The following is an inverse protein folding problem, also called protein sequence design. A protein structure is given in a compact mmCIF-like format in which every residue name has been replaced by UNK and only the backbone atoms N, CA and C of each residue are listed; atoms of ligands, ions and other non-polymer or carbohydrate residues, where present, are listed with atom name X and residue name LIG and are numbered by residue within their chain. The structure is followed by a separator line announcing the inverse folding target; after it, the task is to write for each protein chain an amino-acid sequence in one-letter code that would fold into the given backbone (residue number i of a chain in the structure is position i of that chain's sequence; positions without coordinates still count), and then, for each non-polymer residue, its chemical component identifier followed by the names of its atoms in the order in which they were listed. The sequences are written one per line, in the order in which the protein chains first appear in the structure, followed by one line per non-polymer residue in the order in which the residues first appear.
data_IF_398067369876
#
_entry.id   IF_398067369876
#
_cell.length_a   1.000
_cell.length_b   1.000
_cell.length_c   1.000
_cell.angle_alpha   90.00
_cell.angle_beta   90.00
_cell.angle_gamma   90.00
#
_symmetry.space_group_name_H-M   'P 1'
#
loop_
_entity.id
_entity.type
_entity.pdbx_description
1 polymer ?
#
# COMPACT_ATOMS: atom_id res chain seq x y z
N UNK A 1 8.59 -10.81 -14.70
CA UNK A 1 7.70 -10.05 -13.78
C UNK A 1 7.48 -10.97 -12.64
N UNK A 2 7.84 -10.30 -11.55
CA UNK A 2 7.53 -10.90 -10.50
C UNK A 2 6.08 -9.95 -9.14
N UNK A 3 5.44 -10.89 -8.88
CA UNK A 3 4.49 -9.98 -7.72
C UNK A 3 4.61 -10.25 -6.62
N UNK A 4 4.00 -9.75 -5.69
CA UNK A 4 4.31 -9.79 -3.79
C UNK A 4 3.06 -9.02 -3.46
N UNK A 5 2.46 -9.55 -2.75
CA UNK A 5 1.21 -8.94 -2.48
C UNK A 5 0.80 -9.91 -1.00
N UNK A 6 0.20 -9.02 -0.21
CA UNK A 6 -0.97 -9.29 1.09
C UNK A 6 -1.63 -8.56 1.51
N UNK A 7 -3.27 -9.26 2.03
CA UNK A 7 -4.56 -8.74 2.48
C UNK A 7 -4.22 -8.97 3.89
N UNK A 8 -4.56 -7.40 4.41
CA UNK A 8 -4.55 -6.95 5.83
C UNK A 8 -5.97 -6.39 6.02
N UNK A 9 -6.21 -5.93 7.47
CA UNK A 9 -7.34 -5.28 7.55
C UNK A 9 -6.81 -4.61 8.85
N UNK A 10 -7.26 -3.22 9.04
CA UNK A 10 -7.44 -2.33 10.55
C UNK A 10 -8.48 -1.56 10.87
N UNK A 11 -8.40 -0.90 12.04
CA UNK A 11 -9.76 0.08 12.20
C UNK A 11 -9.25 1.04 11.77
N UNK A 12 -10.10 1.42 11.38
CA UNK A 12 -9.79 3.11 10.84
C UNK A 12 -10.73 3.26 9.01
N UNK A 13 -10.40 4.72 7.95
CA UNK A 13 -10.73 4.93 7.19
C UNK A 13 -10.07 4.45 6.11
N UNK A 14 -10.89 3.97 5.09
CA UNK A 14 -10.25 4.40 4.09
C UNK A 14 -9.07 4.93 3.64
N UNK A 15 -9.28 6.42 3.58
CA UNK A 15 -8.38 7.62 3.99
C UNK A 15 -6.77 7.57 4.14
N UNK A 16 -7.52 7.09 5.60
CA UNK A 16 -6.17 7.16 6.88
C UNK A 16 -5.33 6.32 6.25
N UNK A 17 -5.69 5.39 5.86
CA UNK A 17 -4.62 3.79 5.70
C UNK A 17 -4.51 4.21 4.30
N UNK A 18 -4.60 4.63 3.52
CA UNK A 18 -3.97 5.07 2.00
C UNK A 18 -2.94 6.68 2.30
N UNK A 19 -3.23 7.42 3.09
CA UNK A 19 -2.09 8.59 3.69
C UNK A 19 -1.39 7.22 4.73
N UNK A 20 -0.96 6.80 5.20
CA UNK A 20 0.03 6.21 5.82
C UNK A 20 0.95 5.08 4.70
N UNK A 21 -0.07 4.82 3.79
CA UNK A 21 0.68 3.85 2.44
C UNK A 21 1.42 5.19 1.62
N UNK A 22 0.49 6.14 1.04
CA UNK A 22 1.57 7.30 0.75
C UNK A 22 2.73 7.30 1.30
N UNK A 23 2.61 7.83 2.95
CA UNK A 23 3.95 8.45 3.28
C UNK A 23 5.02 7.67 3.13
N UNK A 24 4.56 6.11 3.65
CA UNK A 24 5.49 5.30 3.53
C UNK A 24 6.25 4.59 2.25
N UNK A 25 5.37 5.28 0.74
CA UNK A 25 5.91 5.21 -0.21
C UNK A 25 6.88 6.55 -0.52
N UNK A 26 6.78 7.55 -0.28
CA UNK A 26 7.38 8.90 -0.66
C UNK A 26 8.66 8.74 0.48
N UNK A 27 8.78 7.70 1.98
CA UNK A 27 9.71 7.97 2.77
C UNK A 27 10.74 6.94 1.64
N UNK A 28 10.13 5.86 1.25
CA UNK A 28 11.28 4.85 0.24
C UNK A 28 11.78 5.68 -0.72
N UNK A 29 11.53 7.02 -1.26
CA UNK A 29 11.93 7.81 -2.81
C UNK A 29 11.09 7.33 -3.19
N UNK A 30 10.06 6.58 -3.30
CA UNK A 30 9.18 6.27 -4.54
C UNK A 30 8.34 7.43 -5.15
N UNK A 31 8.12 7.58 -6.22
CA UNK A 31 7.35 9.07 -6.66
C UNK A 31 5.32 8.36 -6.68
N UNK A 32 4.65 9.01 -6.68
CA UNK A 32 3.43 8.78 -6.21
C UNK A 32 2.79 9.28 -7.41
N UNK A 33 2.23 8.04 -8.45
CA UNK A 33 1.30 8.72 -9.43
C UNK A 33 -0.05 9.04 -8.92
N UNK A 34 -0.76 8.95 -8.00
CA UNK A 34 -1.69 9.19 -7.56
C UNK A 34 -1.87 9.20 -6.44
N UNK A 35 -2.01 10.63 -6.00
CA UNK A 35 -1.94 10.65 -4.75
C UNK A 35 -3.26 10.85 -3.89
N UNK A 36 -3.12 10.65 -2.41
CA UNK A 36 -4.23 10.12 -1.70
C UNK A 36 -5.56 11.56 -2.09
N UNK A 37 -6.42 11.47 -2.13
CA UNK A 37 -7.87 12.36 -2.15
C UNK A 37 -8.93 11.64 -1.66
N UNK A 38 -10.00 12.67 -1.31
CA UNK A 38 -11.21 11.84 -0.73
C UNK A 38 -11.90 10.70 -1.23
N UNK A 39 -11.74 10.81 -2.65
CA UNK A 39 -12.45 9.69 -3.23
C UNK A 39 -11.25 8.86 -3.68
N UNK A 40 -10.54 8.67 -3.30
CA UNK A 40 -9.42 7.37 -3.84
C UNK A 40 -9.84 6.21 -3.10
N UNK A 41 -9.69 5.05 -3.86
CA UNK A 41 -9.52 3.88 -2.82
C UNK A 41 -8.03 3.32 -3.07
N UNK A 42 -7.09 3.66 -4.14
CA UNK A 42 -6.08 3.08 -3.99
C UNK A 42 -4.94 4.47 -4.36
N UNK A 43 -3.78 3.86 -3.72
CA UNK A 43 -2.34 4.70 -3.89
C UNK A 43 -1.08 3.97 -4.41
N UNK A 44 -1.10 4.56 -5.55
CA UNK A 44 0.17 3.98 -6.61
C UNK A 44 1.54 4.51 -6.67
N UNK A 45 2.74 4.01 -6.12
CA UNK A 45 3.68 4.67 -6.50
C UNK A 45 4.81 4.08 -6.61
N UNK A 46 5.88 4.33 -7.25
CA UNK A 46 6.91 3.63 -7.84
C UNK A 46 8.71 4.46 -8.17
N UNK A 47 9.39 3.47 -8.61
CA UNK A 47 10.58 4.04 -9.88
C UNK A 47 10.76 3.10 -10.42
N UNK A 48 11.87 3.24 -11.38
CA UNK A 48 12.47 2.46 -12.39
C UNK A 48 12.38 0.58 -12.21
N UNK A 49 12.58 0.61 -11.22
CA UNK A 49 12.46 -1.01 -10.47
C UNK A 49 11.75 -1.83 -9.95
N UNK A 50 10.84 -0.89 -9.61
CA UNK A 50 9.46 -1.59 -8.46
C UNK A 50 7.79 -0.31 -9.14
N UNK A 51 7.02 -1.35 -9.00
CA UNK A 51 5.95 -0.54 -8.87
C UNK A 51 5.08 -1.24 -7.29
N UNK A 52 4.34 -0.04 -6.74
CA UNK A 52 3.80 -0.64 -5.10
C UNK A 52 2.54 0.01 -5.29
N UNK A 53 1.57 -0.51 -4.83
CA UNK A 53 0.27 -0.12 -4.44
C UNK A 53 -0.69 -0.90 -3.44
N UNK A 54 -1.60 0.45 -2.79
CA UNK A 54 -2.30 -0.03 -1.79
C UNK A 54 -3.76 0.42 -2.17
N UNK A 55 -4.53 -0.69 -2.03
CA UNK A 55 -6.38 -0.51 -2.25
C UNK A 55 -6.43 -1.00 -1.28
N UNK A 56 -7.69 -0.01 -0.71
CA UNK A 56 -8.67 -0.41 0.70
C UNK A 56 -10.02 -0.03 0.31
N UNK A 57 -10.44 -1.03 1.23
CA UNK A 57 -12.16 -0.97 0.83
C UNK A 57 -13.02 -0.71 2.11
N UNK A 58 -13.62 0.07 2.70
CA UNK A 58 -14.77 -0.14 3.66
C UNK A 58 -15.33 -1.24 3.92
N UNK A 59 -15.31 -2.05 5.39
CA UNK A 59 -16.34 -3.41 5.57
C UNK A 59 -17.38 -2.86 6.46
N UNK A 60 -16.99 -1.78 7.08
CA UNK A 60 -17.91 -1.58 7.93
C UNK A 60 -17.41 -0.35 8.51
N UNK A 61 -18.19 0.57 9.46
CA UNK A 61 -17.84 1.87 10.11
C UNK A 61 -16.68 2.38 10.99
N UNK A 62 -16.11 1.35 10.87
CA UNK A 62 -14.53 1.70 11.92
C UNK A 62 -13.61 0.53 10.92
N UNK A 63 -13.88 -0.21 10.15
CA UNK A 63 -13.04 -1.29 9.56
C UNK A 63 -12.71 -1.17 7.94
N UNK A 64 -11.37 -1.46 7.59
CA UNK A 64 -10.65 -1.07 6.05
C UNK A 64 -10.30 -2.53 6.21
N UNK A 65 -10.48 -3.08 4.64
CA UNK A 65 -9.46 -4.33 4.35
C UNK A 65 -8.46 -3.51 3.33
N UNK A 66 -7.47 -4.21 2.97
CA UNK A 66 -6.67 -3.77 2.81
C UNK A 66 -5.69 -4.63 1.55
N UNK A 67 -5.37 -4.43 0.58
CA UNK A 67 -4.43 -4.90 -0.20
C UNK A 67 -3.33 -3.96 -0.64
N UNK A 68 -1.99 -4.44 0.03
CA UNK A 68 -0.71 -4.28 -0.51
C UNK A 68 0.09 -5.33 -1.43
N UNK A 69 0.29 -4.80 -2.62
CA UNK A 69 0.89 -5.24 -3.80
C UNK A 69 2.02 -4.41 -4.43
N UNK A 70 3.31 -5.71 -4.87
CA UNK A 70 4.50 -4.84 -5.18
C UNK A 70 5.19 -5.52 -6.99
N UNK A 71 5.38 -5.04 -7.74
CA UNK A 71 5.36 -5.78 -8.93
C UNK A 71 6.89 -5.46 -9.47
N UNK A 72 8.15 -6.21 -9.80
CA UNK A 72 9.41 -6.26 -9.87
C UNK A 72 9.97 -6.84 -11.02
N UNK A 73 10.79 -6.61 -11.74
CA UNK A 73 11.73 -7.67 -12.52
C UNK A 73 12.47 -8.93 -11.78
N UNK A 74 12.24 -8.26 -10.56
CA UNK A 74 13.73 -8.86 -9.29
C UNK A 74 12.99 -9.14 -8.04
N UNK A 75 12.31 -10.71 -7.34
CA UNK A 75 11.16 -11.09 -6.49
C UNK A 75 12.16 -10.44 -5.23
N UNK A 76 12.90 -9.78 -4.86
CA UNK A 76 13.52 -9.86 -3.69
C UNK A 76 13.50 -7.93 -3.40
N UNK A 77 13.71 -7.36 -4.65
CA UNK A 77 12.96 -6.06 -5.10
C UNK A 77 10.93 -6.06 -4.52
N UNK A 78 10.87 -6.93 -5.08
CA UNK A 78 9.31 -6.96 -5.24
C UNK A 78 9.13 -6.85 -3.64
N UNK A 79 9.46 -8.25 -3.01
CA UNK A 79 8.84 -7.96 -1.79
C UNK A 79 9.13 -7.35 -0.93
N UNK A 80 11.01 -6.56 -0.95
CA UNK A 80 10.91 -5.50 -0.03
C UNK A 80 10.04 -4.16 -0.19
N UNK A 81 9.73 -3.92 -1.47
CA UNK A 81 8.39 -2.76 -1.67
C UNK A 81 7.71 -2.71 -0.87
N UNK A 82 6.95 -4.58 -1.25
CA UNK A 82 5.75 -4.54 -0.43
C UNK A 82 5.71 -4.22 1.04
N UNK A 83 7.09 -4.76 1.98
CA UNK A 83 6.85 -4.93 3.41
C UNK A 83 7.12 -3.18 3.83
N UNK A 84 7.71 -2.85 2.59
CA UNK A 84 7.78 -1.33 3.30
C UNK A 84 6.76 -0.61 3.27
N UNK A 85 5.32 -0.76 2.14
CA UNK A 85 4.58 0.06 2.85
C UNK A 85 3.20 -0.58 3.16
N UNK A 86 3.47 -2.03 3.48
CA UNK A 86 2.96 -2.88 4.81
C UNK A 86 3.81 -2.33 6.39
N UNK A 87 4.89 -1.87 6.47
CA UNK A 87 5.42 -1.69 7.52
C UNK A 87 5.09 -0.14 7.90
N UNK A 88 5.37 0.77 7.02
CA UNK A 88 4.57 1.92 7.32
C UNK A 88 3.21 1.96 8.02
N UNK A 89 2.28 1.14 7.09
CA UNK A 89 0.59 0.98 7.94
C UNK A 89 0.65 0.74 9.11
N UNK A 90 0.30 1.29 10.28
CA UNK A 90 0.28 0.57 11.54
C UNK A 90 -1.04 0.14 12.19
N UNK A 91 -0.93 -1.00 13.02
CA UNK A 91 -1.30 -1.74 13.69
C UNK A 91 -2.48 -2.70 12.16
N UNK A 92 -1.54 -3.17 11.25
CA UNK A 92 -2.52 -4.20 10.42
C UNK A 92 -2.45 -5.48 11.03
N UNK A 93 -4.18 -6.41 10.80
CA UNK A 93 -3.94 -7.49 11.00
C UNK A 93 -3.82 -7.96 9.61
N UNK A 94 -3.15 -9.58 9.54
CA UNK A 94 -3.36 -10.38 8.60
C UNK A 94 -5.04 -10.88 8.34
N UNK A 95 -5.01 -10.87 7.51
CA UNK A 95 -6.68 -11.47 6.64
C UNK A 95 -6.64 -12.95 6.85
#
# INVERSE_FOLDING_TARGET
MNAQWGTFRRKGSVHDLLVEAEDAMRGQGYQVANPVSNNNSMVMGGNDSVLAQATATSTGPEETYLIVSAFSQDASTAEQARNTVRDGIKDLYNL
#
